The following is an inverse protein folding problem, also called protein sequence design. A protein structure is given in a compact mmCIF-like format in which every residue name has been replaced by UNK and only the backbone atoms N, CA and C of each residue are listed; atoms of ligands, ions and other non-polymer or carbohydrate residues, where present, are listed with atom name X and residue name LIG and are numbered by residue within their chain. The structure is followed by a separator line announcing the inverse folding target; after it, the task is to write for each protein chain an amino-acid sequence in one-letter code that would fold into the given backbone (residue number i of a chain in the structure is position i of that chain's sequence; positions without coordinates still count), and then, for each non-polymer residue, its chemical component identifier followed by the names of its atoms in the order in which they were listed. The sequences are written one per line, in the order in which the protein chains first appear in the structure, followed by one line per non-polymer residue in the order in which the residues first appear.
data_IF_435991292033
#
_entry.id   IF_435991292033
#
_cell.length_a   1.000
_cell.length_b   1.000
_cell.length_c   1.000
_cell.angle_alpha   90.00
_cell.angle_beta   90.00
_cell.angle_gamma   90.00
#
_symmetry.space_group_name_H-M   'P 1'
#
loop_
_entity.id
_entity.type
_entity.pdbx_description
1 polymer ?
#
# COMPACT_ATOMS: atom_id res chain seq x y z
N UNK A 1 -18.77 71.55 -35.62
CA UNK A 1 -19.11 72.74 -34.97
C UNK A 1 -18.96 72.00 -33.25
N UNK A 2 -18.07 72.34 -32.14
CA UNK A 2 -16.40 72.50 -33.26
C UNK A 2 -15.20 71.41 -32.44
N UNK A 3 -14.53 70.79 -33.08
CA UNK A 3 -13.38 70.51 -33.57
C UNK A 3 -12.47 71.13 -33.14
N UNK A 4 -11.32 70.78 -32.97
CA UNK A 4 -9.68 70.98 -33.18
C UNK A 4 -8.94 71.52 -31.93
N UNK A 5 -7.57 71.70 -31.15
CA UNK A 5 -6.65 70.71 -31.52
C UNK A 5 -5.63 70.54 -30.33
N UNK A 6 -4.41 69.86 -31.14
CA UNK A 6 -3.26 69.25 -30.83
C UNK A 6 -2.73 70.94 -29.79
N UNK A 7 -1.56 70.81 -29.34
CA UNK A 7 -0.75 69.59 -28.55
C UNK A 7 0.69 70.13 -28.36
N UNK A 8 1.59 69.17 -28.00
CA UNK A 8 3.07 69.03 -28.02
C UNK A 8 3.39 69.91 -26.36
N UNK A 9 4.79 69.07 -25.65
CA UNK A 9 5.74 68.36 -26.29
C UNK A 9 6.81 68.20 -25.14
N UNK A 10 8.12 67.21 -25.60
CA UNK A 10 9.51 67.29 -24.39
C UNK A 10 9.12 66.84 -23.09
N UNK A 11 9.87 65.41 -22.52
CA UNK A 11 10.93 64.65 -23.58
C UNK A 11 11.29 64.02 -22.36
N UNK A 12 11.93 62.47 -22.76
CA UNK A 12 12.83 61.63 -22.19
C UNK A 12 13.88 61.69 -21.83
N UNK A 13 15.05 60.94 -21.30
CA UNK A 13 15.59 59.92 -21.61
C UNK A 13 15.24 59.07 -20.18
N UNK A 14 15.93 57.46 -20.16
CA UNK A 14 15.94 56.49 -21.04
C UNK A 14 16.73 55.28 -20.64
N UNK A 15 16.21 54.31 -20.61
CA UNK A 15 17.24 53.01 -20.14
C UNK A 15 15.88 51.89 -20.59
N UNK A 16 15.90 51.36 -22.14
CA UNK A 16 16.43 49.88 -22.87
C UNK A 16 16.49 48.52 -21.88
N UNK A 17 16.49 47.60 -22.58
CA UNK A 17 15.89 46.88 -23.80
C UNK A 17 14.52 45.50 -23.40
N UNK A 18 13.82 45.24 -24.60
CA UNK A 18 13.91 44.32 -25.40
C UNK A 18 14.53 43.51 -26.06
N UNK A 19 14.01 42.37 -26.84
CA UNK A 19 13.15 42.12 -27.50
C UNK A 19 13.71 40.39 -28.21
N UNK A 20 12.40 39.87 -28.91
CA UNK A 20 11.47 39.13 -29.10
C UNK A 20 11.14 38.27 -30.15
N UNK A 21 9.65 37.92 -30.25
CA UNK A 21 9.81 36.59 -30.92
C UNK A 21 10.59 36.68 -32.72
N UNK A 22 9.71 35.45 -33.11
CA UNK A 22 8.90 35.21 -34.77
C UNK A 22 8.19 34.58 -34.62
N UNK A 23 7.64 34.34 -35.78
CA UNK A 23 6.48 33.14 -36.30
C UNK A 23 6.81 33.01 -37.55
N UNK A 24 5.65 32.20 -38.26
CA UNK A 24 5.09 31.12 -39.37
C UNK A 24 5.81 30.07 -39.77
N UNK A 25 4.71 28.87 -40.61
CA UNK A 25 5.24 28.49 -41.67
C UNK A 25 5.10 27.06 -42.04
N UNK A 26 3.78 26.78 -41.97
CA UNK A 26 3.33 25.29 -42.59
C UNK A 26 3.74 23.48 -42.78
N UNK A 27 2.87 22.98 -41.82
CA UNK A 27 2.65 21.66 -42.45
C UNK A 27 3.57 20.57 -43.09
N UNK A 28 4.00 19.68 -42.45
CA UNK A 28 3.72 18.19 -43.12
C UNK A 28 4.20 16.69 -42.24
N UNK A 29 3.64 15.73 -42.16
CA UNK A 29 3.52 14.46 -42.35
C UNK A 29 3.70 13.05 -41.24
N UNK A 30 3.50 11.97 -40.92
CA UNK A 30 3.28 11.04 -40.32
C UNK A 30 5.02 10.68 -40.25
N UNK A 31 5.70 10.43 -38.13
CA UNK A 31 6.14 9.20 -38.03
C UNK A 31 5.95 8.65 -36.65
N UNK A 32 5.67 7.46 -36.27
CA UNK A 32 5.50 7.22 -34.93
C UNK A 32 7.35 7.39 -34.10
N UNK A 33 6.73 6.77 -32.19
CA UNK A 33 7.98 7.01 -31.17
C UNK A 33 8.89 5.62 -31.33
N UNK A 34 10.09 5.55 -31.06
CA UNK A 34 10.64 4.81 -31.08
C UNK A 34 11.89 4.73 -29.83
N UNK A 35 12.19 4.05 -28.80
CA UNK A 35 12.91 3.89 -27.62
C UNK A 35 14.16 4.72 -28.30
N UNK A 36 14.69 5.49 -27.31
CA UNK A 36 16.64 5.43 -27.06
C UNK A 36 16.63 5.22 -26.01
N UNK A 37 18.13 4.62 -25.52
CA UNK A 37 18.77 4.54 -24.38
C UNK A 37 19.90 5.66 -24.45
N UNK A 38 20.06 6.13 -23.35
CA UNK A 38 21.26 6.88 -22.41
C UNK A 38 22.50 6.50 -21.91
N UNK A 39 23.33 6.46 -21.55
CA UNK A 39 24.71 6.25 -20.58
C UNK A 39 25.06 7.85 -20.36
N UNK A 40 25.38 8.19 -19.04
CA UNK A 40 26.92 8.96 -18.95
C UNK A 40 27.85 8.40 -17.74
N UNK A 41 28.62 7.90 -17.87
CA UNK A 41 29.77 7.80 -16.85
C UNK A 41 30.49 9.42 -16.46
N UNK A 42 31.02 9.49 -15.11
CA UNK A 42 32.04 10.55 -14.90
C UNK A 42 32.39 10.73 -13.05
N UNK A 43 33.23 10.90 -12.53
CA UNK A 43 34.12 11.52 -12.63
C UNK A 43 35.97 11.23 -11.79
N UNK A 44 36.66 11.82 -11.82
CA UNK A 44 37.90 12.25 -11.02
C UNK A 44 38.64 11.43 -10.35
N UNK A 45 39.66 10.98 -11.36
CA UNK A 45 41.70 10.45 -11.14
C UNK A 45 42.36 11.11 -10.07
N UNK A 46 43.01 10.53 -8.96
CA UNK A 46 44.50 11.13 -9.21
C UNK A 46 45.14 10.61 -8.58
N UNK A 47 46.83 9.67 -8.95
CA UNK A 47 47.88 9.60 -8.24
C UNK A 47 48.15 9.04 -7.03
N UNK A 48 49.12 7.89 -6.35
CA UNK A 48 50.12 6.95 -7.28
C UNK A 48 51.06 6.02 -6.23
N UNK A 49 51.76 5.39 -6.53
CA UNK A 49 51.79 4.87 -8.21
C UNK A 49 53.04 3.37 -8.10
N UNK A 50 53.47 2.79 -9.22
CA UNK A 50 54.94 2.36 -9.12
C UNK A 50 55.48 0.61 -8.19
N UNK A 51 55.63 -0.32 -8.77
CA UNK A 51 55.92 -0.56 -10.18
C UNK A 51 56.69 -2.42 -10.25
N UNK A 52 56.80 -2.85 -11.12
CA UNK A 52 57.39 -4.84 -11.50
C UNK A 52 57.33 -5.37 -10.69
N UNK A 53 57.85 -6.93 -11.50
CA UNK A 53 58.26 -7.85 -10.84
C UNK A 53 60.03 -8.03 -11.82
N UNK A 54 60.20 -9.16 -11.87
CA UNK A 54 60.09 -10.90 -11.74
C UNK A 54 61.03 -11.67 -11.57
N UNK A 55 60.93 -13.02 -11.23
CA UNK A 55 61.41 -14.59 -11.20
C UNK A 55 62.80 -14.93 -10.64
N UNK A 56 63.10 -15.85 -10.73
CA UNK A 56 63.06 -17.06 -9.60
C UNK A 56 64.80 -17.92 -9.66
N UNK A 57 64.45 -18.99 -8.86
CA UNK A 57 65.06 -20.40 -9.23
C UNK A 57 65.85 -20.88 -7.79
N UNK A 58 65.87 -22.27 -8.04
CA UNK A 58 66.92 -23.49 -7.32
C UNK A 58 67.40 -23.28 -6.21
N UNK A 59 67.64 -24.75 -5.57
CA UNK A 59 68.52 -25.25 -4.10
C UNK A 59 69.86 -25.40 -3.97
N UNK A 60 70.57 -26.21 -3.19
CA UNK A 60 70.16 -27.26 -2.87
C UNK A 60 70.55 -27.71 -1.44
N UNK A 61 70.74 -28.73 -0.97
CA UNK A 61 70.97 -29.75 0.30
C UNK A 61 73.06 -29.99 0.61
N UNK A 62 73.58 -30.09 1.31
CA UNK A 62 73.19 -31.34 2.81
C UNK A 62 73.99 -31.88 3.87
N UNK A 63 73.80 -33.26 4.68
CA UNK A 63 74.46 -33.63 5.48
C UNK A 63 74.33 -32.84 7.25
N UNK A 64 74.74 -33.50 8.12
CA UNK A 64 75.41 -34.89 8.34
C UNK A 64 74.90 -35.78 10.00
N UNK A 65 75.71 -37.03 10.52
CA UNK A 65 74.98 -37.73 11.16
C UNK A 65 75.87 -37.91 12.84
N UNK A 66 75.08 -38.85 13.27
CA UNK A 66 75.91 -40.02 14.34
C UNK A 66 74.33 -40.45 14.91
N UNK A 67 75.03 -42.09 15.39
CA UNK A 67 74.28 -43.38 16.22
C UNK A 67 74.98 -43.97 17.09
N UNK A 68 74.69 -45.01 17.96
CA UNK A 68 74.69 -45.99 18.25
C UNK A 68 73.76 -46.89 19.64
N UNK A 69 73.67 -48.18 18.83
CA UNK A 69 73.38 -49.07 19.86
C UNK A 69 71.61 -49.74 20.51
N UNK A 70 71.64 -50.28 21.03
CA UNK A 70 71.09 -51.84 21.21
C UNK A 70 70.72 -52.52 21.82
N UNK A 71 70.29 -53.92 22.27
CA UNK A 71 70.33 -54.92 21.11
C UNK A 71 68.59 -55.43 20.83
N UNK A 72 68.99 -56.96 20.37
CA UNK A 72 67.68 -57.32 19.38
C UNK A 72 67.69 -58.79 19.82
N UNK A 73 65.68 -59.58 19.89
CA UNK A 73 65.41 -60.73 19.41
C UNK A 73 63.94 -61.09 19.40
N UNK A 74 63.56 -62.50 18.97
CA UNK A 74 63.48 -62.55 17.80
C UNK A 74 62.20 -63.06 16.72
N UNK A 75 61.99 -62.79 15.69
CA UNK A 75 61.77 -63.81 14.46
C UNK A 75 60.01 -64.09 14.54
N UNK A 76 59.68 -64.49 13.88
CA UNK A 76 59.06 -64.51 11.95
C UNK A 76 57.71 -64.82 11.65
N UNK A 77 57.12 -64.50 10.41
CA UNK A 77 57.14 -63.54 9.35
C UNK A 77 55.39 -63.84 8.85
N UNK A 78 55.30 -62.82 8.06
CA UNK A 78 54.24 -63.24 6.97
C UNK A 78 53.11 -63.93 6.77
N UNK A 79 52.11 -63.27 6.65
CA UNK A 79 50.99 -62.92 5.51
C UNK A 79 50.50 -61.33 4.99
N UNK A 80 50.70 -61.37 3.48
CA UNK A 80 50.32 -60.06 3.23
C UNK A 80 48.86 -59.99 2.98
N UNK A 81 48.02 -58.75 3.26
CA UNK A 81 46.80 -58.27 2.99
C UNK A 81 47.18 -56.78 2.41
N UNK A 82 46.76 -56.76 1.35
CA UNK A 82 46.54 -55.68 0.09
C UNK A 82 46.12 -54.54 0.53
N UNK A 83 46.58 -53.41 0.14
CA UNK A 83 45.67 -52.29 -0.35
C UNK A 83 44.15 -52.06 0.22
N UNK A 84 44.13 -51.05 0.27
CA UNK A 84 43.36 -49.60 -0.46
C UNK A 84 42.94 -48.29 0.39
N UNK A 85 43.16 -47.45 -0.22
CA UNK A 85 42.93 -46.49 -0.09
C UNK A 85 41.49 -45.70 1.05
N UNK A 86 41.92 -44.61 1.30
CA UNK A 86 41.46 -43.51 2.08
C UNK A 86 39.62 -43.13 1.80
N UNK A 87 38.54 -43.03 2.66
CA UNK A 87 37.59 -42.77 2.72
C UNK A 87 36.54 -42.26 4.21
N UNK A 88 36.12 -41.58 4.41
CA UNK A 88 34.71 -41.23 4.98
C UNK A 88 34.33 -40.57 6.41
N UNK A 89 35.88 -39.60 6.29
CA UNK A 89 35.76 -38.15 7.12
C UNK A 89 35.14 -37.49 7.13
N UNK A 90 35.14 -37.08 5.46
CA UNK A 90 34.47 -35.59 4.84
C UNK A 90 33.21 -36.32 4.50
N UNK A 91 31.95 -37.10 4.40
CA UNK A 91 31.15 -37.15 4.48
C UNK A 91 30.82 -36.78 6.09
N UNK A 92 31.15 -37.15 6.73
CA UNK A 92 30.34 -36.67 8.21
C UNK A 92 30.68 -35.45 8.39
N UNK A 93 31.51 -35.19 7.95
CA UNK A 93 31.89 -33.51 7.54
C UNK A 93 31.05 -32.60 7.25
N UNK A 94 30.55 -33.41 5.64
CA UNK A 94 30.06 -32.57 4.49
C UNK A 94 28.32 -32.46 5.30
N UNK A 95 27.98 -33.74 6.13
CA UNK A 95 26.74 -33.79 6.57
C UNK A 95 26.49 -32.97 7.79
N UNK A 96 27.45 -32.75 8.33
CA UNK A 96 27.04 -31.84 9.36
C UNK A 96 26.89 -30.15 9.10
N UNK A 97 28.42 -30.01 8.18
CA UNK A 97 28.16 -28.54 7.17
C UNK A 97 26.63 -27.93 6.28
N UNK A 98 26.43 -29.62 5.67
CA UNK A 98 25.10 -29.26 5.31
C UNK A 98 23.82 -29.15 6.41
N UNK A 99 23.48 -29.87 7.13
CA UNK A 99 22.83 -29.44 8.48
C UNK A 99 22.42 -28.18 8.89
N UNK A 100 23.79 -27.51 8.77
CA UNK A 100 23.93 -25.98 9.46
C UNK A 100 23.48 -25.58 8.41
N UNK A 101 23.73 -25.42 7.02
CA UNK A 101 23.45 -24.53 6.15
C UNK A 101 22.24 -25.00 5.70
N UNK A 102 21.07 -25.71 5.54
CA UNK A 102 20.27 -26.21 6.27
C UNK A 102 19.16 -25.36 7.07
N UNK A 103 19.88 -25.61 8.43
CA UNK A 103 19.04 -24.48 9.30
C UNK A 103 18.83 -23.03 9.32
N UNK A 104 20.13 -22.92 8.35
CA UNK A 104 20.50 -21.16 8.14
C UNK A 104 20.12 -20.59 7.09
N UNK A 105 19.44 -21.49 5.89
CA UNK A 105 18.44 -21.09 4.86
C UNK A 105 17.25 -22.39 4.95
N UNK A 106 16.95 -22.66 5.53
CA UNK A 106 15.32 -22.74 5.76
C UNK A 106 13.97 -21.97 5.98
N UNK A 107 14.32 -21.08 5.64
CA UNK A 107 13.45 -19.64 5.80
C UNK A 107 12.96 -19.74 4.39
N UNK A 108 14.10 -20.24 3.08
CA UNK A 108 13.73 -19.85 1.66
C UNK A 108 13.43 -20.94 0.82
N UNK A 109 12.95 -21.95 1.57
CA UNK A 109 12.67 -23.35 1.29
C UNK A 109 13.83 -24.41 0.29
N UNK A 110 14.74 -23.41 0.20
CA UNK A 110 16.04 -24.34 -0.23
C UNK A 110 16.79 -25.26 0.78
N UNK A 111 16.77 -24.55 1.99
CA UNK A 111 16.96 -25.23 3.14
C UNK A 111 16.74 -27.22 3.75
N UNK A 112 15.04 -26.85 2.57
CA UNK A 112 14.68 -28.42 2.83
C UNK A 112 14.99 -29.43 2.13
N UNK A 113 15.63 -28.84 1.02
CA UNK A 113 16.41 -29.86 0.04
C UNK A 113 17.80 -30.08 0.73
N UNK A 114 18.46 -29.56 0.99
CA UNK A 114 19.90 -29.61 2.44
C UNK A 114 19.68 -30.98 3.17
N UNK A 115 18.83 -30.22 4.06
CA UNK A 115 17.72 -31.25 5.33
C UNK A 115 17.53 -32.39 5.05
N UNK A 116 17.20 -33.09 3.70
CA UNK A 116 16.75 -34.06 3.29
C UNK A 116 18.37 -34.83 2.89
N UNK A 117 19.06 -34.11 1.80
CA UNK A 117 20.05 -34.01 1.86
C UNK A 117 20.95 -34.76 2.86
N UNK A 118 21.22 -33.79 3.79
CA UNK A 118 22.16 -34.12 5.45
C UNK A 118 21.56 -35.10 6.00
N UNK A 119 20.59 -35.71 6.13
CA UNK A 119 19.56 -37.13 6.86
C UNK A 119 20.14 -38.40 5.55
N UNK A 120 20.16 -38.42 4.44
CA UNK A 120 20.57 -39.20 3.69
C UNK A 120 22.02 -39.28 4.23
N UNK A 121 23.08 -38.12 3.74
CA UNK A 121 24.11 -38.84 4.02
C UNK A 121 24.60 -39.22 5.65
N UNK A 122 23.64 -38.54 6.21
CA UNK A 122 23.64 -39.10 7.90
C UNK A 122 23.41 -41.01 8.37
N UNK A 123 22.20 -41.44 7.69
CA UNK A 123 22.25 -42.35 7.09
C UNK A 123 23.35 -43.40 6.88
N UNK A 124 23.68 -43.14 5.79
CA UNK A 124 24.47 -43.40 4.77
C UNK A 124 26.04 -43.83 5.80
N UNK A 125 26.11 -42.52 6.60
CA UNK A 125 27.08 -42.37 7.46
C UNK A 125 26.99 -43.66 8.41
N UNK A 126 26.49 -44.02 9.48
CA UNK A 126 25.85 -44.50 10.36
C UNK A 126 25.97 -46.39 9.66
N UNK A 127 25.23 -46.23 8.46
CA UNK A 127 25.44 -47.66 8.05
C UNK A 127 27.03 -48.35 7.91
N UNK A 128 28.03 -47.12 6.74
CA UNK A 128 29.42 -47.60 7.08
C UNK A 128 29.94 -48.16 8.11
N UNK A 129 30.24 -47.01 9.31
CA UNK A 129 31.08 -46.83 10.54
C UNK A 129 30.53 -47.40 11.73
N UNK A 130 30.89 -48.77 12.06
CA UNK A 130 30.37 -49.37 13.09
C UNK A 130 31.61 -48.45 14.45
N UNK A 131 31.90 -47.91 14.18
CA UNK A 131 33.62 -47.47 15.54
C UNK A 131 32.88 -46.24 16.51
N UNK A 132 32.71 -45.00 15.46
CA UNK A 132 32.46 -43.35 15.71
C UNK A 132 31.03 -42.67 16.06
N UNK A 133 29.80 -43.59 16.70
CA UNK A 133 28.54 -43.09 16.84
C UNK A 133 28.02 -41.58 16.75
N UNK A 134 29.02 -40.99 17.54
CA UNK A 134 28.30 -40.07 18.48
C UNK A 134 28.14 -39.08 16.95
N UNK A 135 28.76 -38.53 16.25
CA UNK A 135 29.31 -37.30 15.44
C UNK A 135 27.91 -37.53 14.37
N UNK A 136 27.98 -38.54 13.25
CA UNK A 136 26.44 -38.60 12.47
C UNK A 136 24.98 -38.38 13.25
N UNK A 137 25.32 -38.61 14.17
CA UNK A 137 23.72 -38.36 15.42
C UNK A 137 23.88 -37.38 15.51
N UNK A 138 24.77 -36.19 16.09
CA UNK A 138 24.48 -34.57 15.85
C UNK A 138 24.15 -34.32 14.89
N UNK A 139 24.66 -34.63 13.78
CA UNK A 139 24.08 -33.62 12.57
C UNK A 139 22.81 -34.31 12.70
N UNK A 140 22.29 -35.30 12.38
CA UNK A 140 21.03 -35.71 12.10
C UNK A 140 19.79 -35.23 12.76
N UNK A 141 20.32 -35.51 14.20
CA UNK A 141 19.48 -34.68 15.29
C UNK A 141 19.21 -33.25 14.80
N UNK A 142 20.09 -32.43 14.51
CA UNK A 142 20.52 -30.94 14.16
C UNK A 142 19.13 -30.94 13.35
N UNK A 143 19.50 -31.80 11.87
CA UNK A 143 18.59 -31.89 10.92
C UNK A 143 16.81 -32.05 11.55
N UNK A 144 16.58 -33.13 11.77
CA UNK A 144 15.61 -33.44 12.77
C UNK A 144 14.62 -31.95 13.01
N UNK A 145 15.70 -31.26 14.35
CA UNK A 145 14.92 -29.91 14.87
C UNK A 145 15.08 -28.53 13.95
N UNK A 146 15.83 -29.08 12.78
CA UNK A 146 15.78 -27.99 11.53
C UNK A 146 14.48 -28.26 11.08
N UNK A 147 14.03 -29.68 10.25
CA UNK A 147 12.86 -29.70 10.05
C UNK A 147 11.38 -28.98 10.91
N UNK A 148 11.59 -29.56 11.98
CA UNK A 148 10.54 -29.12 13.05
C UNK A 148 10.28 -27.85 13.48
N UNK A 149 11.26 -26.79 13.11
CA UNK A 149 11.63 -25.59 13.32
C UNK A 149 10.84 -25.01 12.31
N UNK A 150 11.01 -25.54 10.93
CA UNK A 150 10.90 -24.65 9.83
C UNK A 150 9.30 -25.16 9.70
N UNK A 151 8.57 -26.49 9.79
CA UNK A 151 7.35 -26.88 10.16
C UNK A 151 6.55 -25.92 11.11
N UNK A 152 7.58 -25.27 12.36
CA UNK A 152 6.39 -24.29 13.22
C UNK A 152 6.58 -23.23 12.88
N UNK A 153 7.84 -22.32 12.33
CA UNK A 153 7.61 -21.12 11.83
C UNK A 153 6.36 -21.39 10.54
N UNK A 154 6.93 -22.49 9.58
CA UNK A 154 5.60 -22.25 8.38
C UNK A 154 4.19 -22.60 9.11
N UNK A 155 4.05 -23.09 10.05
CA UNK A 155 2.68 -23.46 10.81
C UNK A 155 2.35 -22.15 11.32
N UNK A 156 3.21 -21.08 11.93
CA UNK A 156 2.27 -19.90 12.50
C UNK A 156 2.73 -18.71 11.57
N UNK A 157 3.41 -19.48 10.36
CA UNK A 157 3.27 -18.45 9.11
C UNK A 157 1.72 -18.35 8.33
N UNK A 158 1.83 -19.68 8.33
CA UNK A 158 0.39 -20.40 7.67
C UNK A 158 -0.72 -20.39 8.16
N UNK A 159 -0.78 -19.97 9.63
CA UNK A 159 -1.76 -19.84 10.42
C UNK A 159 -2.15 -17.87 9.85
N UNK A 160 -1.07 -17.28 9.89
CA UNK A 160 -1.16 -15.75 9.16
C UNK A 160 -1.29 -15.71 8.31
N UNK A 161 -1.74 -16.70 7.19
CA UNK A 161 -2.40 -17.07 6.29
C UNK A 161 -3.65 -17.36 6.15
N UNK A 162 -4.08 -18.47 7.10
CA UNK A 162 -5.55 -18.60 6.92
C UNK A 162 -6.01 -17.27 8.00
N UNK A 163 -5.41 -16.38 8.44
CA UNK A 163 -6.28 -15.10 8.84
C UNK A 163 -6.53 -14.20 7.18
N UNK A 164 -6.09 -14.69 5.92
CA UNK A 164 -6.41 -13.81 4.75
C UNK A 164 -8.50 -14.38 4.58
N UNK A 165 -8.77 -15.70 4.99
CA UNK A 165 -9.83 -15.99 4.87
C UNK A 165 -10.77 -14.69 5.73
N UNK A 166 -10.50 -14.88 6.85
CA UNK A 166 -11.06 -13.76 7.70
C UNK A 166 -10.23 -12.69 7.98
N UNK A 167 -10.60 -11.99 6.62
CA UNK A 167 -9.89 -11.15 6.76
C UNK A 167 -8.89 -9.59 7.30
N UNK A 168 -8.24 -9.48 7.86
CA UNK A 168 -7.77 -8.92 8.30
C UNK A 168 -7.71 -8.50 9.41
N UNK A 169 -6.96 -8.23 10.62
CA UNK A 169 -6.68 -7.98 12.31
C UNK A 169 -6.27 -6.61 12.27
N UNK A 170 -7.71 -5.80 11.69
CA UNK A 170 -7.81 -4.69 11.93
C UNK A 170 -7.72 -4.15 13.47
N UNK A 171 -6.95 -3.67 14.21
CA UNK A 171 -7.04 -3.01 15.34
C UNK A 171 -8.56 -2.60 15.50
N UNK A 172 -9.56 -3.65 16.35
CA UNK A 172 -10.83 -3.07 16.29
C UNK A 172 -11.18 -1.67 17.13
N UNK A 173 -11.33 -0.93 16.17
CA UNK A 173 -11.07 0.80 16.74
C UNK A 173 -12.62 0.75 18.08
N UNK A 174 -11.92 0.97 19.04
CA UNK A 174 -13.11 0.80 20.45
C UNK A 174 -12.71 2.17 20.54
N UNK A 175 -13.94 3.49 21.00
CA UNK A 175 -13.82 4.38 20.82
C UNK A 175 -13.69 4.84 22.35
N UNK A 176 -12.59 5.90 22.79
CA UNK A 176 -12.48 5.93 24.24
C UNK A 176 -13.55 7.05 25.24
N UNK A 177 -13.49 6.89 26.56
CA UNK A 177 -14.57 7.47 27.14
C UNK A 177 -14.44 9.14 26.69
N UNK A 178 -13.55 9.67 26.32
CA UNK A 178 -13.13 11.07 25.76
C UNK A 178 -14.17 11.54 24.36
N UNK A 179 -13.71 10.52 23.48
CA UNK A 179 -14.52 10.46 22.02
C UNK A 179 -15.84 10.17 22.51
N UNK A 180 -16.29 9.42 23.43
CA UNK A 180 -17.48 9.04 23.54
C UNK A 180 -18.26 9.85 24.26
N UNK A 181 -17.57 10.79 24.97
CA UNK A 181 -18.78 11.96 26.06
C UNK A 181 -18.50 13.05 24.55
N UNK A 182 -17.65 13.41 24.15
CA UNK A 182 -18.14 14.72 22.86
C UNK A 182 -18.92 13.79 21.79
N UNK A 183 -19.04 12.70 21.78
CA UNK A 183 -20.32 12.00 21.21
C UNK A 183 -21.05 12.52 21.37
N UNK A 184 -21.84 12.21 22.68
CA UNK A 184 -22.61 12.27 23.29
C UNK A 184 -23.53 13.83 23.78
N UNK A 185 -22.46 14.80 23.10
CA UNK A 185 -22.95 16.09 23.36
C UNK A 185 -22.62 16.34 21.88
N UNK A 186 -22.60 16.10 20.98
CA UNK A 186 -22.78 16.31 19.72
C UNK A 186 -23.80 15.89 18.69
N UNK A 187 -23.62 14.45 19.07
CA UNK A 187 -24.91 13.78 18.44
C UNK A 187 -26.46 14.57 18.34
N UNK A 188 -26.89 14.90 19.31
CA UNK A 188 -28.19 15.52 19.49
C UNK A 188 -28.80 16.66 18.71
N UNK A 189 -27.67 17.34 18.38
CA UNK A 189 -27.76 18.37 16.92
C UNK A 189 -27.28 17.71 15.81
N UNK A 190 -27.44 16.93 15.93
CA UNK A 190 -26.81 16.26 14.08
C UNK A 190 -28.04 15.19 13.95
N UNK A 191 -28.96 15.81 12.75
CA UNK A 191 -30.03 14.75 11.94
C UNK A 191 -29.26 14.10 10.82
N UNK A 192 -29.55 12.16 11.20
CA UNK A 192 -29.07 11.46 9.55
C UNK A 192 -30.65 11.38 9.17
N UNK A 193 -30.92 11.27 8.08
CA UNK A 193 -31.75 10.20 7.46
C UNK A 193 -30.99 9.37 6.35
N UNK A 194 -31.42 8.17 6.18
CA UNK A 194 -30.70 7.01 5.59
C UNK A 194 -32.31 6.78 3.82
N UNK A 195 -31.50 6.60 3.02
CA UNK A 195 -32.57 6.21 2.06
C UNK A 195 -31.59 4.22 1.57
N UNK A 196 -32.38 3.72 1.46
CA UNK A 196 -32.13 2.14 0.67
C UNK A 196 -32.47 2.69 -0.88
N UNK A 197 -31.34 2.85 -1.65
CA UNK A 197 -31.32 3.38 -3.01
C UNK A 197 -30.74 1.52 -3.83
N UNK A 198 -30.92 1.17 -5.21
CA UNK A 198 -31.06 0.09 -6.07
C UNK A 198 -29.74 -0.68 -5.45
N UNK A 199 -28.66 0.41 -4.83
CA UNK A 199 -27.39 -0.05 -4.98
C UNK A 199 -26.41 -0.21 -4.18
N UNK A 200 -27.21 0.90 -2.75
CA UNK A 200 -26.64 1.15 -1.56
C UNK A 200 -27.12 1.90 -0.79
N UNK A 201 -27.15 1.92 0.55
CA UNK A 201 -27.56 2.65 1.65
C UNK A 201 -26.92 4.16 1.40
N UNK A 202 -27.98 5.14 1.25
CA UNK A 202 -27.71 6.52 1.27
C UNK A 202 -27.69 6.93 2.45
N UNK A 203 -26.52 7.61 3.44
CA UNK A 203 -26.94 8.12 4.65
C UNK A 203 -26.72 9.88 4.39
N UNK A 204 -27.30 10.58 4.89
CA UNK A 204 -27.25 11.39 4.64
C UNK A 204 -27.37 12.43 6.10
N UNK A 205 -26.37 13.06 6.66
CA UNK A 205 -26.43 13.97 8.05
C UNK A 205 -26.60 15.39 8.05
N UNK A 206 -26.92 15.86 9.00
CA UNK A 206 -27.34 17.49 9.14
C UNK A 206 -26.37 18.06 10.31
N UNK A 207 -25.77 18.48 10.50
CA UNK A 207 -24.82 18.97 11.36
C UNK A 207 -25.17 20.48 11.81
N UNK A 208 -25.85 20.85 12.82
CA UNK A 208 -26.58 21.48 13.91
C UNK A 208 -25.74 22.37 14.89
N UNK A 209 -24.49 21.39 14.79
CA UNK A 209 -23.18 21.90 15.83
C UNK A 209 -22.87 23.56 15.39
N UNK A 210 -22.99 24.02 16.56
CA UNK A 210 -21.42 25.55 15.92
C UNK A 210 -19.96 25.30 15.16
N UNK A 211 -19.67 23.73 15.69
CA UNK A 211 -18.45 23.58 15.08
C UNK A 211 -18.41 22.46 14.01
N UNK A 212 -17.17 22.01 13.41
CA UNK A 212 -17.56 20.82 12.36
C UNK A 212 -17.20 19.49 13.12
N UNK A 213 -18.41 18.78 12.33
CA UNK A 213 -17.70 17.57 13.27
C UNK A 213 -17.31 16.47 12.25
N UNK A 214 -16.48 15.41 12.49
CA UNK A 214 -16.10 14.12 11.79
C UNK A 214 -16.84 13.44 12.42
N UNK A 215 -17.44 12.38 11.38
CA UNK A 215 -18.53 11.26 11.51
C UNK A 215 -17.88 10.22 11.51
N UNK A 216 -17.83 9.04 12.62
CA UNK A 216 -17.59 7.56 12.23
C UNK A 216 -18.21 6.65 12.31
N UNK A 217 -18.84 5.97 10.93
CA UNK A 217 -20.42 5.55 10.71
C UNK A 217 -19.84 4.08 10.25
N UNK A 218 -20.53 3.63 11.30
CA UNK A 218 -20.45 1.79 11.22
C UNK A 218 -22.24 1.58 10.87
N UNK A 219 -22.47 0.86 9.79
CA UNK A 219 -23.47 0.59 8.83
C UNK A 219 -23.50 -1.05 9.33
N UNK A 220 -24.16 -1.86 10.62
CA UNK A 220 -24.00 -3.19 10.46
C UNK A 220 -25.34 -4.24 9.44
N UNK A 221 -25.11 -4.89 8.91
CA UNK A 221 -26.19 -5.66 8.13
C UNK A 221 -26.07 -6.85 8.83
N UNK A 222 -27.81 -7.68 8.91
CA UNK A 222 -28.15 -8.63 9.64
C UNK A 222 -28.87 -10.10 8.65
N UNK A 223 -28.66 -11.25 8.96
CA UNK A 223 -29.14 -12.04 8.63
C UNK A 223 -31.08 -12.02 8.76
N UNK A 224 -32.03 -13.11 8.38
CA UNK A 224 -33.19 -13.53 8.30
C UNK A 224 -33.10 -14.08 10.05
N UNK A 225 -31.76 -14.52 10.21
CA UNK A 225 -31.95 -14.80 11.82
C UNK A 225 -31.78 -13.83 12.74
N UNK A 226 -31.69 -12.55 12.42
CA UNK A 226 -30.98 -11.89 13.12
C UNK A 226 -29.52 -11.53 13.71
N UNK A 227 -29.09 -12.98 13.10
CA UNK A 227 -27.10 -13.29 13.02
C UNK A 227 -26.60 -12.21 12.19
N UNK A 228 -25.42 -11.55 12.43
CA UNK A 228 -23.98 -10.51 12.25
C UNK A 228 -23.45 -11.03 10.71
N UNK A 229 -24.59 -10.54 10.21
CA UNK A 229 -24.10 -10.78 8.32
C UNK A 229 -22.89 -10.41 8.11
N UNK A 230 -22.60 -8.93 8.37
CA UNK A 230 -21.74 -8.36 7.40
C UNK A 230 -21.69 -6.56 8.16
N UNK A 231 -20.85 -6.25 7.90
CA UNK A 231 -20.34 -4.54 8.50
C UNK A 231 -19.60 -3.27 7.41
N UNK A 232 -19.89 -2.31 7.47
CA UNK A 232 -19.20 -1.28 6.99
C UNK A 232 -18.87 0.11 7.70
N UNK A 233 -17.74 0.67 7.53
CA UNK A 233 -17.39 1.52 8.12
C UNK A 233 -17.05 2.65 7.33
N UNK A 234 -17.85 3.68 7.20
CA UNK A 234 -17.86 5.05 6.63
C UNK A 234 -17.28 6.49 7.67
N UNK A 235 -16.51 7.34 7.20
CA UNK A 235 -16.26 8.47 7.84
C UNK A 235 -16.50 9.62 6.78
N UNK A 236 -17.18 10.68 7.07
CA UNK A 236 -17.28 12.02 7.15
C UNK A 236 -16.32 12.95 7.45
N UNK A 237 -14.92 13.38 7.26
CA UNK A 237 -14.00 13.85 7.74
C UNK A 237 -14.51 15.39 8.46
N UNK A 238 -15.29 16.12 7.94
CA UNK A 238 -15.48 17.09 8.56
C UNK A 238 -16.96 17.93 8.01
N UNK A 239 -18.13 17.52 8.68
CA UNK A 239 -19.15 18.01 8.08
C UNK A 239 -19.17 19.63 8.73
N UNK A 240 -19.14 20.35 8.24
CA UNK A 240 -19.44 21.39 8.27
C UNK A 240 -20.63 22.20 9.03
N UNK A 241 -20.42 23.17 10.34
CA UNK A 241 -21.12 23.64 11.03
C UNK A 241 -22.25 24.44 10.05
N UNK A 242 -24.02 24.03 10.84
CA UNK A 242 -24.84 24.13 9.90
C UNK A 242 -24.90 23.76 8.81
N UNK A 243 -23.79 22.67 8.22
CA UNK A 243 -24.03 22.49 6.92
C UNK A 243 -25.08 20.76 7.04
N UNK A 244 -24.32 19.94 5.48
CA UNK A 244 -24.94 18.81 5.25
C UNK A 244 -23.69 18.20 5.07
N UNK A 245 -23.79 17.04 5.13
CA UNK A 245 -22.49 15.95 4.42
C UNK A 245 -23.55 14.78 4.00
N UNK A 246 -22.85 14.02 2.96
CA UNK A 246 -23.65 12.38 2.61
C UNK A 246 -22.27 11.36 2.81
N UNK A 247 -22.97 10.37 2.68
CA UNK A 247 -21.97 8.84 2.66
C UNK A 247 -22.24 7.77 1.50
N UNK A 248 -21.98 7.34 0.66
CA UNK A 248 -22.27 6.23 0.10
C UNK A 248 -22.05 4.99 0.96
N UNK A 249 -22.96 3.89 1.06
CA UNK A 249 -22.34 2.87 1.56
C UNK A 249 -23.09 1.58 0.84
N UNK A 250 -22.24 1.09 0.38
CA UNK A 250 -22.40 -0.33 -0.65
C UNK A 250 -22.93 -1.23 0.13
N UNK A 251 -23.89 -2.31 -0.10
CA UNK A 251 -24.55 -3.25 0.48
C UNK A 251 -23.94 -4.27 0.26
N UNK A 252 -23.57 -5.26 1.18
CA UNK A 252 -23.32 -6.79 1.84
C UNK A 252 -23.00 -6.99 -0.09
N UNK A 253 -21.92 -7.78 -0.26
CA UNK A 253 -21.03 -8.19 -1.11
C UNK A 253 -20.37 -9.25 -1.50
N UNK A 254 -20.36 -10.38 -1.67
CA UNK A 254 -19.25 -11.45 -1.66
C UNK A 254 -17.69 -11.43 -2.01
N UNK A 255 -16.87 -11.80 -1.97
CA UNK A 255 -15.54 -11.90 -3.05
C UNK A 255 -15.70 -11.66 -4.16
N UNK A 256 -16.48 -12.24 -5.36
CA UNK A 256 -16.53 -12.01 -6.47
C UNK A 256 -17.91 -11.33 -6.91
N UNK A 257 -18.23 -10.48 -5.99
CA UNK A 257 -19.14 -9.06 -6.00
C UNK A 257 -20.27 -9.70 -6.21
N UNK A 258 -21.11 -10.88 -5.89
CA UNK A 258 -22.50 -10.83 -6.31
C UNK A 258 -23.12 -10.56 -4.61
N UNK A 259 -24.33 -9.74 -4.57
CA UNK A 259 -25.23 -9.05 -4.00
C UNK A 259 -25.38 -10.15 -2.91
N UNK A 260 -25.48 -9.96 -1.53
CA UNK A 260 -25.85 -10.66 -0.38
C UNK A 260 -26.83 -10.11 0.10
N UNK A 261 -28.12 -11.12 0.28
CA UNK A 261 -29.46 -10.74 1.27
C UNK A 261 -29.33 -10.14 2.07
N UNK A 262 -29.85 -9.49 2.53
CA UNK A 262 -29.86 -9.18 4.22
C UNK A 262 -31.05 -8.70 5.14
N UNK A 263 -31.30 -8.67 5.65
CA UNK A 263 -33.24 -8.86 6.35
C UNK A 263 -33.16 -6.89 7.19
N UNK A 264 -32.41 -6.92 7.68
CA UNK A 264 -32.33 -5.29 8.08
C UNK A 264 -30.92 -4.75 8.51
N UNK A 265 -30.79 -3.62 8.76
CA UNK A 265 -29.39 -2.89 9.21
C UNK A 265 -30.03 -1.96 10.08
N UNK A 266 -28.34 -1.61 10.96
CA UNK A 266 -28.77 -1.30 12.00
C UNK A 266 -27.31 0.18 11.84
N UNK A 267 -27.78 1.51 11.94
CA UNK A 267 -26.40 2.63 11.89
C UNK A 267 -25.85 3.26 12.85
N UNK A 268 -24.93 2.93 13.22
CA UNK A 268 -24.45 3.57 14.55
C UNK A 268 -23.35 4.50 13.86
N UNK A 269 -23.13 5.95 14.40
CA UNK A 269 -22.24 7.02 14.14
C UNK A 269 -21.66 7.80 15.78
N UNK A 270 -20.47 8.11 15.84
CA UNK A 270 -19.44 8.53 16.53
C UNK A 270 -19.18 9.80 16.22
N UNK A 271 -19.53 10.61 16.91
CA UNK A 271 -19.17 12.51 16.26
C UNK A 271 -18.07 12.94 17.12
N UNK A 272 -16.94 13.45 16.53
CA UNK A 272 -15.92 14.07 17.23
C UNK A 272 -16.26 15.89 16.56
N UNK A 273 -15.54 16.68 17.03
CA UNK A 273 -15.06 18.02 17.00
C UNK A 273 -14.02 17.86 15.87
N UNK A 274 -14.03 18.23 14.60
CA UNK A 274 -12.52 18.00 14.23
C UNK A 274 -11.36 19.04 14.67
N UNK A 275 -10.23 18.08 14.76
CA UNK A 275 -9.26 18.15 15.44
C UNK A 275 -8.34 19.22 14.10
N UNK A 276 -8.59 20.56 13.68
CA UNK A 276 -7.68 21.21 13.03
C UNK A 276 -6.07 21.54 12.81
N UNK A 277 -5.73 20.54 13.65
CA UNK A 277 -4.15 20.07 13.96
C UNK A 277 -4.00 19.42 12.95
N UNK A 278 -5.05 18.64 12.55
CA UNK A 278 -4.61 17.20 11.17
C UNK A 278 -5.78 17.19 10.31
N UNK A 279 -6.50 18.11 10.25
CA UNK A 279 -7.61 18.36 9.14
C UNK A 279 -7.99 20.18 8.87
N UNK A 280 -8.19 19.79 7.50
CA UNK A 280 -8.82 21.03 7.55
C UNK A 280 -10.04 21.83 7.63
N UNK A 281 -10.53 23.11 7.95
CA UNK A 281 -12.03 23.52 8.42
C UNK A 281 -12.39 23.01 6.92
N UNK A 282 -13.87 23.16 7.14
CA UNK A 282 -15.06 22.69 6.06
C UNK A 282 -15.55 24.09 5.40
N UNK A 283 -15.04 24.78 4.50
CA UNK A 283 -15.69 25.71 4.12
C UNK A 283 -16.78 25.67 3.43
N UNK A 284 -17.57 24.39 2.81
CA UNK A 284 -18.27 24.10 1.94
C UNK A 284 -19.40 24.98 1.76
N UNK A 285 -20.46 25.43 3.08
CA UNK A 285 -21.55 26.27 3.13
C UNK A 285 -21.32 27.11 2.53
N UNK A 286 -19.76 27.86 2.21
CA UNK A 286 -19.53 28.84 1.62
C UNK A 286 -19.54 29.30 0.32
N UNK A 287 -19.99 28.27 -0.22
CA UNK A 287 -19.69 28.20 -1.64
C UNK A 287 -20.84 27.97 -2.09
N UNK A 288 -20.63 29.03 -3.49
CA UNK A 288 -22.19 29.17 -4.71
C UNK A 288 -22.52 27.82 -5.60
N UNK A 289 -23.18 27.15 -5.64
CA UNK A 289 -23.53 25.95 -6.35
C UNK A 289 -24.44 26.71 -7.45
N UNK A 290 -24.28 26.18 -9.09
CA UNK A 290 -25.50 26.53 -9.63
C UNK A 290 -25.31 25.64 -10.74
N UNK A 291 -26.46 24.74 -11.07
CA UNK A 291 -26.46 23.89 -11.70
C UNK A 291 -27.73 23.86 -12.88
N UNK A 292 -27.84 22.52 -13.41
CA UNK A 292 -29.13 21.92 -14.04
C UNK A 292 -28.79 21.01 -14.82
N UNK A 293 -29.63 20.49 -15.03
CA UNK A 293 -29.66 18.78 -15.70
C UNK A 293 -28.96 19.09 -17.02
N UNK A 294 -28.06 17.83 -17.28
CA UNK A 294 -27.14 17.97 -18.48
C UNK A 294 -28.18 16.70 -19.56
N UNK A 295 -26.97 15.91 -20.29
CA UNK A 295 -27.57 14.98 -21.41
C UNK A 295 -27.58 13.56 -20.34
N UNK A 296 -28.62 13.11 -21.05
CA UNK A 296 -28.84 11.23 -20.72
C UNK A 296 -28.90 11.40 -18.53
N UNK A 297 -29.09 12.31 -18.40
CA UNK A 297 -29.87 11.89 -16.95
C UNK A 297 -28.34 12.84 -16.23
N UNK A 298 -27.20 13.40 -16.58
CA UNK A 298 -26.15 14.02 -15.74
C UNK A 298 -26.83 15.22 -15.38
N UNK A 299 -26.15 15.44 -14.15
CA UNK A 299 -26.05 16.71 -13.58
C UNK A 299 -25.01 17.79 -14.21
N UNK A 300 -24.95 18.95 -14.34
CA UNK A 300 -23.81 19.91 -14.81
C UNK A 300 -24.42 20.85 -13.78
N UNK A 301 -22.88 20.84 -13.45
CA UNK A 301 -22.38 22.40 -11.91
C UNK A 301 -21.69 23.46 -12.26
N UNK A 302 -21.46 24.31 -12.07
CA UNK A 302 -21.06 25.74 -12.07
C UNK A 302 -21.01 26.14 -10.04
N UNK A 303 -19.38 25.26 -10.17
CA UNK A 303 -19.15 25.88 -8.34
C UNK A 303 -18.23 27.13 -8.46
N UNK A 304 -18.88 27.84 -7.64
CA UNK A 304 -18.22 28.81 -7.43
C UNK A 304 -17.59 29.40 -5.53
N UNK A 305 -15.86 29.16 -5.73
CA UNK A 305 -15.64 29.60 -4.31
C UNK A 305 -15.41 31.29 -3.84
N UNK A 306 -15.85 32.22 -2.81
CA UNK A 306 -15.69 32.87 -2.64
C UNK A 306 -14.76 33.10 -1.46
N UNK A 307 -14.17 32.81 -0.93
CA UNK A 307 -13.10 32.66 0.33
C UNK A 307 -12.18 33.13 0.16
N UNK A 308 -11.57 33.18 -1.46
CA UNK A 308 -10.27 33.77 -1.46
C UNK A 308 -9.19 32.90 -1.39
N UNK A 309 -8.94 31.43 -0.62
CA UNK A 309 -8.02 30.80 -0.77
C UNK A 309 -8.31 29.85 -1.97
N UNK A 310 -7.22 29.11 -2.33
CA UNK A 310 -6.81 27.97 -3.48
C UNK A 310 -7.38 26.23 -2.59
N UNK A 311 -7.78 25.74 -2.75
CA UNK A 311 -8.52 24.04 -1.73
C UNK A 311 -7.05 23.25 -2.92
N UNK A 312 -6.80 22.32 -2.46
CA UNK A 312 -6.16 21.20 -2.84
C UNK A 312 -6.85 20.10 -3.34
N UNK A 313 -8.50 19.99 -2.37
CA UNK A 313 -9.50 19.18 -3.07
C UNK A 313 -10.65 20.05 -2.36
N UNK A 314 -11.29 19.80 -2.88
CA UNK A 314 -13.15 20.36 -2.55
C UNK A 314 -13.66 18.86 -3.29
N UNK A 315 -14.76 18.15 -1.98
CA UNK A 315 -15.13 16.85 -2.56
C UNK A 315 -16.71 17.52 -2.33
N UNK A 316 -17.93 16.87 -3.73
CA UNK A 316 -18.51 17.13 -3.75
C UNK A 316 -19.54 16.28 -4.15
N UNK A 317 -20.97 16.02 -3.37
CA UNK A 317 -21.94 14.75 -3.65
C UNK A 317 -23.09 15.08 -3.96
N UNK A 318 -23.58 14.61 -5.15
CA UNK A 318 -25.16 14.74 -5.82
C UNK A 318 -25.78 13.80 -5.56
N UNK A 319 -27.04 13.88 -4.97
CA UNK A 319 -27.90 13.18 -4.49
C UNK A 319 -29.06 13.27 -5.27
N UNK A 320 -29.37 12.20 -6.08
CA UNK A 320 -30.62 12.38 -7.10
C UNK A 320 -32.07 11.60 -6.32
N UNK A 321 -33.24 12.00 -6.23
CA UNK A 321 -34.53 11.96 -5.15
C UNK A 321 -35.52 11.62 -6.60
N UNK A 322 -36.41 10.54 -6.32
CA UNK A 322 -37.85 10.00 -6.95
C UNK A 322 -38.75 9.73 -6.12
N UNK A 323 -39.91 10.85 -5.98
CA UNK A 323 -40.88 11.25 -5.37
C UNK A 323 -40.36 11.50 -4.03
N UNK A 324 -39.53 11.70 -3.63
CA UNK A 324 -38.52 12.46 -2.36
C UNK A 324 -37.91 11.69 -1.85
N UNK A 325 -37.47 10.31 -2.17
CA UNK A 325 -36.97 9.03 -1.39
C UNK A 325 -35.84 9.48 -2.25
N UNK A 326 -34.15 9.08 -1.62
CA UNK A 326 -32.78 9.48 -2.82
C UNK A 326 -32.86 7.85 -3.21
N UNK A 327 -32.31 7.68 -4.74
CA UNK A 327 -32.24 6.88 -5.45
C UNK A 327 -30.86 6.28 -5.93
N UNK A 328 -30.31 7.22 -5.58
CA UNK A 328 -28.60 7.23 -5.99
C UNK A 328 -27.91 8.14 -5.34
N UNK A 329 -26.64 8.14 -5.97
CA UNK A 329 -25.61 9.08 -5.02
C UNK A 329 -24.37 9.25 -5.97
N UNK A 330 -23.51 10.37 -6.18
CA UNK A 330 -22.55 9.82 -6.96
C UNK A 330 -21.56 11.01 -6.23
N UNK A 331 -20.21 10.99 -6.24
CA UNK A 331 -19.39 12.21 -5.92
C UNK A 331 -18.16 12.82 -7.41
N UNK A 332 -17.92 13.98 -7.10
CA UNK A 332 -16.97 14.27 -8.21
C UNK A 332 -16.15 15.18 -7.05
N UNK A 333 -14.66 15.26 -7.85
CA UNK A 333 -13.89 16.36 -6.35
C UNK A 333 -13.29 16.84 -7.15
N UNK A 334 -12.81 18.01 -7.13
CA UNK A 334 -11.91 19.73 -7.61
C UNK A 334 -10.69 19.38 -7.11
N UNK A 335 -9.74 19.33 -7.96
CA UNK A 335 -8.10 19.99 -7.09
C UNK A 335 -8.04 21.18 -7.74
N UNK A 336 -7.61 21.73 -7.10
CA UNK A 336 -6.49 23.00 -6.89
C UNK A 336 -7.55 24.23 -7.55
N UNK A 337 -8.18 24.19 -6.38
CA UNK A 337 -9.93 24.61 -6.59
C UNK A 337 -9.90 26.31 -6.10
N UNK A 338 -9.32 27.23 -7.11
CA UNK A 338 -9.35 28.50 -6.41
C UNK A 338 -10.28 29.45 -6.76
N UNK A 339 -11.44 30.09 -7.96
CA UNK A 339 -12.09 31.00 -8.05
C UNK A 339 -13.27 30.11 -8.14
N UNK A 340 -13.15 29.21 -9.20
CA UNK A 340 -14.36 28.61 -10.00
C UNK A 340 -14.36 27.50 -10.93
N UNK A 341 -15.04 26.64 -10.92
CA UNK A 341 -14.84 25.16 -11.67
C UNK A 341 -16.37 24.59 -12.30
N UNK A 342 -16.11 23.93 -13.02
CA UNK A 342 -17.47 23.37 -13.72
C UNK A 342 -17.10 21.52 -13.74
N UNK A 343 -17.99 21.06 -13.21
CA UNK A 343 -18.19 19.25 -12.86
C UNK A 343 -19.72 19.45 -13.54
N UNK A 344 -19.64 17.40 -13.87
CA UNK A 344 -20.47 16.80 -14.27
C UNK A 344 -20.58 15.43 -13.70
N UNK A 345 -21.99 15.44 -13.04
CA UNK A 345 -22.19 14.11 -12.04
C UNK A 345 -23.13 13.02 -13.16
N UNK A 346 -22.14 11.76 -13.31
CA UNK A 346 -23.10 11.02 -13.84
C UNK A 346 -24.67 10.63 -13.30
N UNK A 347 -25.04 10.12 -14.38
CA UNK A 347 -26.94 9.62 -13.79
C UNK A 347 -26.62 9.14 -12.88
N UNK A 348 -28.06 8.47 -12.22
CA UNK A 348 -27.85 7.02 -11.24
C UNK A 348 -28.29 6.50 -12.22
N UNK A 349 -27.86 4.83 -11.79
CA UNK A 349 -27.92 3.59 -11.95
C UNK A 349 -27.92 2.60 -11.19
N UNK A 350 -28.50 1.07 -11.84
CA UNK A 350 -28.89 0.21 -10.63
C UNK A 350 -27.43 -0.82 -10.95
N UNK A 351 -27.91 -1.63 -9.79
CA UNK A 351 -27.20 -2.88 -10.32
C UNK A 351 -26.63 -3.90 -11.53
N UNK A 352 -27.92 -3.67 -12.46
CA UNK A 352 -27.75 -3.93 -14.15
C UNK A 352 -27.42 -2.56 -15.00
N UNK A 353 -26.60 -1.57 -14.39
CA UNK A 353 -26.32 -0.73 -15.30
C UNK A 353 -27.48 0.07 -16.02
N UNK A 354 -28.70 0.17 -15.64
CA UNK A 354 -29.59 0.68 -16.01
C UNK A 354 -29.69 2.32 -15.54
N UNK A 355 -29.69 3.51 -16.78
CA UNK A 355 -29.93 4.75 -16.17
C UNK A 355 -31.54 4.95 -15.19
N UNK A 356 -30.89 5.52 -13.97
CA UNK A 356 -32.53 5.91 -13.23
C UNK A 356 -32.86 6.96 -13.69
N UNK A 357 -34.37 6.70 -13.50
CA UNK A 357 -34.64 8.68 -13.59
C UNK A 357 -35.15 8.92 -12.28
N UNK A 358 -34.34 10.40 -11.73
CA UNK A 358 -34.91 11.22 -10.70
C UNK A 358 -35.79 12.14 -11.31
N UNK A 359 -36.48 13.17 -10.29
CA UNK A 359 -37.25 13.94 -10.55
C UNK A 359 -36.83 15.68 -9.79
N UNK A 360 -36.07 15.04 -9.10
CA UNK A 360 -35.60 16.49 -7.91
C UNK A 360 -33.98 16.05 -7.95
N UNK A 361 -32.56 16.60 -7.37
CA UNK A 361 -31.46 16.30 -7.44
C UNK A 361 -30.63 17.66 -6.58
N UNK A 362 -30.05 16.94 -5.44
CA UNK A 362 -29.27 18.03 -4.26
C UNK A 362 -27.49 18.38 -4.74
N UNK A 363 -27.00 19.24 -4.66
CA UNK A 363 -25.38 18.83 -4.69
C UNK A 363 -25.22 19.66 -3.28
N UNK A 364 -23.89 19.10 -3.30
CA UNK A 364 -23.48 19.64 -1.56
C UNK A 364 -22.34 19.42 -1.45
N UNK A 365 -21.28 20.57 -0.47
CA UNK A 365 -19.30 20.40 -0.66
C UNK A 365 -19.63 19.46 0.65
N UNK A 366 -18.90 18.29 0.58
CA UNK A 366 -18.39 17.27 1.72
C UNK A 366 -17.48 17.46 2.68
N UNK A 367 -16.51 18.20 1.86
CA UNK A 367 -15.17 18.66 2.67
C UNK A 367 -14.62 19.35 1.42
N UNK A 368 -13.55 20.08 2.26
CA UNK A 368 -12.67 21.01 1.55
C UNK A 368 -11.32 20.97 2.36
N UNK A 369 -9.99 20.42 1.23
CA UNK A 369 -8.88 19.71 2.03
C UNK A 369 -7.66 21.10 1.57
N UNK A 370 -7.21 21.62 2.99
CA UNK A 370 -5.48 21.98 2.34
C UNK A 370 -4.28 21.72 2.95
N UNK A 371 -3.60 20.86 2.13
CA UNK A 371 -2.81 19.98 2.39
C UNK A 371 -1.32 20.88 2.99
N UNK A 372 -1.80 22.43 2.53
CA UNK A 372 -0.51 23.27 2.56
C UNK A 372 -0.83 24.62 3.80
N UNK A 373 -1.46 24.24 4.33
CA UNK A 373 -2.07 25.28 5.15
C UNK A 373 -1.25 25.40 6.98
#
# INVERSE_FOLDING_TARGET
MYDNENGQGYGSPDNSNQWNQPNDGRAGINQPNQQQYYDPQTSRTYYSGENYSPFPNEGPLPTGPAYPNGPYQPNPPYNQGNDSSSRNSGLAVACLVLGILGFLSGVFFVGIALDVLAIILGIVSLIQNNRKKGLPIAGMVLAFLSIILTFLVYYTIGISQDRSVRGVEREVYVPTTEEKATSSMLMPNITQTDYAAPKSLILVYENKNAVDVQLEITVTYYDENDDLLFLRNSYIWGCAAGGRAAVDVPYPYDKDYNDIPYSRYEITALAKEVDYRFYSQNYGTQFQIKSNPGSRGSVLASITNPTGMTFDSVELMCIYYKDGSAIGITSQYISDMEKKANVEFSAPYDSDYNDLEYDDYEIIINGTNNYNS
#
